data_IF_855282897541
#
_entry.id   IF_855282897541
#
_cell.length_a   1.000
_cell.length_b   1.000
_cell.length_c   1.000
_cell.angle_alpha   90.00
_cell.angle_beta   90.00
_cell.angle_gamma   90.00
#
_symmetry.space_group_name_H-M   'P 1'
#
loop_
_entity.id
_entity.type
_entity.pdbx_description
1 polymer ?
#
# COMPACT_ATOMS: atom_id res chain seq x y z
N UNK A 1 -32.76 -3.61 -27.08
CA UNK A 1 -31.86 -3.24 -26.40
C UNK A 1 -31.76 -4.97 -25.52
N UNK A 2 -30.28 -5.76 -25.29
CA UNK A 2 -30.62 -6.83 -24.90
C UNK A 2 -31.15 -6.84 -23.03
N UNK A 3 -31.73 -7.43 -22.11
CA UNK A 3 -31.88 -7.40 -21.00
C UNK A 3 -30.29 -7.31 -19.90
N UNK A 4 -30.26 -6.64 -19.65
CA UNK A 4 -29.17 -6.17 -18.44
C UNK A 4 -29.36 -6.03 -17.31
N UNK A 5 -28.46 -6.39 -16.09
CA UNK A 5 -28.35 -6.54 -14.94
C UNK A 5 -27.58 -5.66 -14.71
N UNK A 6 -28.24 -4.38 -13.33
CA UNK A 6 -27.72 -3.31 -12.95
C UNK A 6 -27.94 -3.35 -11.60
N UNK A 7 -27.04 -2.97 -11.37
CA UNK A 7 -26.42 -2.65 -9.21
C UNK A 7 -27.03 -1.08 -9.53
N UNK A 8 -28.01 -0.58 -8.56
CA UNK A 8 -28.36 0.65 -8.27
C UNK A 8 -28.40 1.01 -7.65
N UNK A 9 -27.81 1.84 -6.95
CA UNK A 9 -27.38 2.40 -5.57
C UNK A 9 -27.45 4.12 -5.48
N UNK A 10 -27.87 4.89 -4.01
CA UNK A 10 -27.33 6.04 -4.16
C UNK A 10 -27.06 5.99 -2.41
N UNK A 11 -26.43 7.21 -1.86
CA UNK A 11 -26.78 8.11 -0.52
C UNK A 11 -28.22 8.84 -0.41
N UNK A 12 -28.39 9.00 0.22
CA UNK A 12 -29.60 10.15 0.79
C UNK A 12 -29.23 11.40 -0.21
N UNK A 13 -28.30 12.12 -0.59
CA UNK A 13 -28.45 12.88 -2.06
C UNK A 13 -28.63 12.69 -3.09
N UNK A 14 -28.37 11.52 -3.46
CA UNK A 14 -28.74 10.77 -4.58
C UNK A 14 -30.34 9.69 -4.61
N UNK A 15 -30.81 10.25 -3.51
CA UNK A 15 -31.89 9.22 -3.44
C UNK A 15 -33.05 9.38 -4.60
N UNK A 16 -33.47 10.98 -4.37
CA UNK A 16 -34.52 10.84 -5.45
C UNK A 16 -34.13 10.74 -7.15
N UNK A 17 -33.58 11.28 -7.05
CA UNK A 17 -32.92 10.50 -8.59
C UNK A 17 -32.91 9.02 -8.85
N UNK A 18 -31.92 8.54 -7.50
CA UNK A 18 -32.11 7.01 -7.68
C UNK A 18 -33.35 6.34 -8.36
N UNK A 19 -34.36 6.98 -7.21
CA UNK A 19 -36.00 6.26 -7.36
C UNK A 19 -36.43 6.50 -8.91
N UNK A 20 -36.23 7.57 -9.87
CA UNK A 20 -36.17 7.93 -11.01
C UNK A 20 -35.51 6.65 -12.06
N UNK A 21 -34.37 7.09 -11.74
CA UNK A 21 -33.46 5.51 -12.65
C UNK A 21 -34.04 5.00 -12.63
N UNK A 22 -34.17 3.88 -11.40
CA UNK A 22 -34.50 2.54 -10.91
C UNK A 22 -35.83 2.44 -11.95
N UNK A 23 -36.97 3.59 -12.13
CA UNK A 23 -38.21 3.00 -12.31
C UNK A 23 -37.84 3.15 -14.24
N UNK A 24 -36.98 4.26 -14.72
CA UNK A 24 -36.79 4.45 -16.36
C UNK A 24 -36.01 2.99 -16.32
N UNK A 25 -35.22 2.58 -16.11
CA UNK A 25 -34.37 1.43 -16.03
C UNK A 25 -35.14 -0.02 -16.32
N UNK A 26 -36.11 -0.15 -15.18
CA UNK A 26 -36.99 -0.78 -15.18
C UNK A 26 -37.95 -1.16 -16.55
N UNK A 27 -38.53 0.00 -16.72
CA UNK A 27 -39.65 0.53 -18.32
C UNK A 27 -38.76 -0.02 -19.24
N UNK A 28 -37.13 0.03 -19.25
CA UNK A 28 -36.41 -0.06 -20.56
C UNK A 28 -35.90 -1.77 -20.73
N UNK A 29 -36.59 -2.63 -19.84
CA UNK A 29 -36.88 -3.62 -19.68
C UNK A 29 -35.57 -4.66 -18.74
N UNK A 30 -34.47 -3.42 -18.43
CA UNK A 30 -33.51 -4.26 -17.40
C UNK A 30 -34.16 -4.57 -15.86
N UNK A 31 -32.65 -5.89 -15.55
CA UNK A 31 -32.91 -6.02 -13.97
C UNK A 31 -31.98 -5.67 -13.13
N UNK A 32 -32.95 -4.97 -12.41
CA UNK A 32 -32.43 -3.97 -11.51
C UNK A 32 -32.20 -4.26 -9.74
N UNK A 33 -31.09 -4.58 -9.52
CA UNK A 33 -30.75 -4.69 -8.07
C UNK A 33 -30.77 -2.98 -7.16
N UNK A 34 -31.61 -2.98 -6.40
CA UNK A 34 -31.22 -1.54 -5.97
C UNK A 34 -30.53 -1.96 -4.24
N UNK A 35 -29.78 -1.08 -4.30
CA UNK A 35 -28.65 -1.22 -3.27
C UNK A 35 -28.14 -0.16 -2.50
N UNK A 36 -29.08 0.54 -2.89
CA UNK A 36 -29.02 2.19 -1.91
C UNK A 36 -29.31 2.64 -0.91
N UNK A 37 -29.53 3.77 -0.68
CA UNK A 37 -30.39 3.85 0.50
C UNK A 37 -32.03 3.97 0.54
N UNK A 38 -32.97 3.68 1.57
CA UNK A 38 -34.16 3.44 1.53
C UNK A 38 -34.72 4.98 1.58
N UNK A 39 -34.07 5.91 2.03
CA UNK A 39 -34.34 7.40 2.19
C UNK A 39 -33.41 8.35 2.36
N UNK A 40 -33.77 9.54 2.69
CA UNK A 40 -33.55 10.88 2.92
C UNK A 40 -32.40 10.66 3.98
N UNK A 41 -32.57 10.09 5.11
CA UNK A 41 -31.52 10.56 6.36
C UNK A 41 -30.62 9.86 5.49
N UNK A 42 -29.37 11.13 6.27
CA UNK A 42 -27.43 11.20 6.43
C UNK A 42 -27.38 9.65 6.27
N UNK A 43 -26.43 9.52 5.33
CA UNK A 43 -25.85 7.93 5.41
C UNK A 43 -24.52 8.34 4.52
N UNK A 44 -23.12 7.18 4.50
CA UNK A 44 -22.56 7.51 4.17
C UNK A 44 -22.07 6.66 2.93
N UNK A 45 -22.21 7.22 1.79
CA UNK A 45 -21.87 7.00 0.00
C UNK A 45 -20.84 5.79 0.30
N UNK A 46 -19.54 5.39 0.47
CA UNK A 46 -18.83 4.80 0.00
C UNK A 46 -19.32 3.25 0.53
N UNK A 47 -20.23 3.26 1.81
CA UNK A 47 -21.12 1.64 1.43
C UNK A 47 -21.93 1.54 0.78
N UNK A 48 -22.45 2.23 -0.13
CA UNK A 48 -23.48 1.79 -0.49
C UNK A 48 -23.00 1.64 -2.62
N UNK A 49 -21.70 2.58 -2.49
CA UNK A 49 -20.84 2.51 -3.81
C UNK A 49 -19.98 1.17 -3.89
N UNK A 50 -19.62 0.69 -2.60
CA UNK A 50 -18.79 -0.54 -2.73
C UNK A 50 -19.84 -1.66 -3.05
N UNK A 51 -21.02 -1.42 -2.39
CA UNK A 51 -21.90 -2.19 -2.43
C UNK A 51 -22.35 -2.56 -3.95
N UNK A 52 -22.92 -1.63 -5.09
CA UNK A 52 -22.86 -1.43 -6.54
C UNK A 52 -21.69 -2.37 -6.92
N UNK A 53 -20.37 -1.84 -6.16
CA UNK A 53 -19.30 -2.29 -7.43
C UNK A 53 -18.79 -3.67 -6.59
N UNK A 54 -19.23 -4.27 -5.69
CA UNK A 54 -19.34 -5.24 -5.68
C UNK A 54 -19.79 -6.38 -6.28
N UNK A 55 -21.10 -6.31 -6.49
CA UNK A 55 -21.91 -6.96 -7.68
C UNK A 55 -21.66 -6.79 -9.07
N UNK A 56 -20.78 -5.41 -9.52
CA UNK A 56 -20.09 -5.96 -10.86
C UNK A 56 -19.49 -6.56 -10.79
N UNK A 57 -18.04 -6.86 -10.19
CA UNK A 57 -16.62 -6.94 -9.48
C UNK A 57 -16.92 -8.62 -9.71
N UNK A 58 -18.04 -9.22 -9.11
CA UNK A 58 -18.18 -10.15 -8.80
C UNK A 58 -19.40 -11.30 -10.36
N UNK A 59 -19.97 -10.31 -11.13
CA UNK A 59 -20.80 -10.77 -12.08
C UNK A 59 -22.33 -10.96 -11.57
N UNK A 60 -22.35 -10.73 -10.27
CA UNK A 60 -23.92 -10.44 -10.65
C UNK A 60 -24.38 -9.27 -11.03
N UNK A 61 -23.91 -8.13 -11.59
CA UNK A 61 -24.29 -7.34 -12.35
C UNK A 61 -23.93 -7.04 -13.76
N UNK A 62 -24.08 -6.49 -14.76
CA UNK A 62 -23.32 -6.08 -15.57
C UNK A 62 -23.14 -5.29 -15.81
N UNK A 63 -23.53 -4.06 -14.93
CA UNK A 63 -23.06 -2.36 -15.10
C UNK A 63 -23.55 -2.00 -13.94
N UNK A 64 -22.69 -0.96 -13.01
CA UNK A 64 -23.28 -0.48 -11.66
C UNK A 64 -23.43 1.02 -12.30
N UNK A 65 -24.80 1.66 -11.54
CA UNK A 65 -24.60 3.01 -11.88
C UNK A 65 -25.10 3.55 -10.06
N UNK A 66 -24.17 4.31 -9.36
CA UNK A 66 -24.32 5.55 -8.04
C UNK A 66 -24.31 6.54 -8.33
N UNK A 67 -25.16 6.89 -7.55
CA UNK A 67 -25.84 8.43 -7.63
C UNK A 67 -25.64 9.29 -5.99
N UNK A 68 -24.61 10.17 -5.71
CA UNK A 68 -24.42 11.29 -4.78
C UNK A 68 -24.74 12.55 -4.72
N UNK A 69 -24.35 13.55 -3.90
CA UNK A 69 -24.30 14.76 -4.32
C UNK A 69 -23.44 15.15 -5.66
N UNK A 70 -22.69 14.82 -5.69
CA UNK A 70 -21.48 15.10 -6.96
C UNK A 70 -21.10 14.03 -8.04
N UNK A 71 -20.98 12.64 -7.87
CA UNK A 71 -20.93 11.75 -8.28
C UNK A 71 -18.95 11.40 -7.74
N UNK A 72 -18.35 12.22 -7.46
CA UNK A 72 -16.98 12.20 -7.50
C UNK A 72 -16.27 11.18 -6.39
N UNK A 73 -17.18 11.44 -4.85
CA UNK A 73 -16.80 10.16 -3.68
C UNK A 73 -17.29 8.91 -4.14
N UNK A 74 -18.59 8.94 -4.82
CA UNK A 74 -18.89 7.26 -5.11
C UNK A 74 -18.10 6.59 -6.31
N UNK A 75 -17.63 7.20 -7.51
CA UNK A 75 -16.73 6.56 -8.20
C UNK A 75 -15.56 6.46 -7.11
N UNK A 76 -14.88 7.28 -6.74
CA UNK A 76 -13.45 7.04 -5.95
C UNK A 76 -13.90 5.74 -5.04
N UNK A 77 -14.86 5.47 -4.80
CA UNK A 77 -15.17 4.21 -3.77
C UNK A 77 -14.99 3.04 -4.35
N UNK A 78 -16.01 3.04 -5.73
CA UNK A 78 -16.13 2.13 -6.12
C UNK A 78 -14.83 1.63 -6.95
N UNK A 79 -14.22 2.41 -7.33
CA UNK A 79 -12.71 2.41 -7.97
C UNK A 79 -11.54 1.47 -6.93
N UNK A 80 -12.50 1.31 -5.26
CA UNK A 80 -11.25 0.49 -4.68
C UNK A 80 -11.65 -0.95 -4.65
N UNK A 81 -12.30 -1.18 -5.45
CA UNK A 81 -12.92 -2.95 -5.67
C UNK A 81 -11.88 -3.32 -6.72
N UNK A 82 -11.75 -4.22 -7.00
CA UNK A 82 -10.73 -4.87 -8.14
C UNK A 82 -11.68 -5.19 -8.95
N UNK A 83 -11.17 -4.85 -10.29
CA UNK A 83 -12.16 -5.13 -11.52
C UNK A 83 -13.23 -4.31 -11.68
N UNK A 84 -13.47 -2.86 -11.31
CA UNK A 84 -14.61 -2.36 -11.42
C UNK A 84 -13.54 -0.63 -11.77
N UNK A 85 -13.99 -0.84 -13.16
CA UNK A 85 -13.49 0.81 -13.92
C UNK A 85 -14.76 1.43 -13.39
N UNK A 86 -14.96 3.00 -12.26
CA UNK A 86 -16.30 3.87 -12.12
C UNK A 86 -15.28 5.21 -13.08
N UNK A 87 -16.57 5.92 -13.41
CA UNK A 87 -16.42 6.89 -14.10
C UNK A 87 -17.22 7.84 -13.57
N UNK A 88 -17.12 8.98 -13.09
CA UNK A 88 -18.64 10.10 -13.08
C UNK A 88 -18.27 10.71 -14.22
N UNK A 89 -19.91 11.07 -14.28
CA UNK A 89 -20.17 11.29 -15.90
C UNK A 89 -21.25 12.20 -15.66
N UNK A 90 -21.28 13.76 -16.07
CA UNK A 90 -22.30 14.38 -15.87
C UNK A 90 -22.74 14.67 -17.31
N UNK A 91 -22.49 14.57 -18.07
CA UNK A 91 -23.10 15.00 -19.51
C UNK A 91 -23.29 13.43 -20.39
N UNK A 92 -24.10 13.23 -21.24
CA UNK A 92 -24.23 12.10 -23.02
C UNK A 92 -22.45 11.94 -23.07
N UNK A 93 -21.79 13.00 -23.65
CA UNK A 93 -20.44 12.55 -23.93
C UNK A 93 -19.32 12.23 -22.68
N UNK A 94 -19.49 12.62 -21.95
CA UNK A 94 -18.84 11.40 -20.75
C UNK A 94 -18.73 10.30 -20.87
N UNK A 95 -20.21 10.10 -20.54
CA UNK A 95 -20.62 8.72 -20.55
C UNK A 95 -20.09 7.77 -21.53
N UNK A 96 -20.36 8.30 -22.83
CA UNK A 96 -20.02 7.54 -24.35
C UNK A 96 -18.20 7.64 -24.09
N UNK A 97 -17.64 8.61 -23.73
CA UNK A 97 -16.13 8.31 -24.03
C UNK A 97 -15.60 7.38 -22.41
N UNK A 98 -16.26 7.24 -21.33
CA UNK A 98 -16.02 6.29 -20.31
C UNK A 98 -16.21 4.82 -20.89
N UNK A 99 -17.31 4.65 -21.53
CA UNK A 99 -17.22 3.40 -22.33
C UNK A 99 -16.46 3.15 -23.62
N UNK A 100 -16.49 3.62 -24.07
CA UNK A 100 -15.69 3.54 -25.58
C UNK A 100 -14.34 3.29 -25.15
N UNK A 101 -13.74 3.92 -24.61
CA UNK A 101 -12.27 4.05 -24.31
C UNK A 101 -11.78 3.62 -23.25
N UNK A 102 -12.51 3.57 -22.23
CA UNK A 102 -11.98 3.18 -20.85
C UNK A 102 -12.87 1.56 -20.07
N UNK A 103 -13.82 1.19 -21.05
CA UNK A 103 -14.65 0.44 -20.81
C UNK A 103 -15.06 0.14 -19.23
N UNK A 104 -15.61 1.22 -19.00
CA UNK A 104 -16.14 1.40 -17.59
C UNK A 104 -17.03 0.75 -17.32
N UNK A 105 -17.10 -0.26 -16.18
CA UNK A 105 -18.37 -0.54 -15.57
C UNK A 105 -19.32 -0.49 -14.86
N UNK A 106 -19.42 0.66 -13.95
CA UNK A 106 -19.69 1.91 -13.15
C UNK A 106 -19.79 2.93 -13.32
N UNK A 107 -20.95 3.61 -13.40
CA UNK A 107 -20.97 5.09 -13.64
C UNK A 107 -22.21 5.56 -12.08
N UNK A 108 -20.94 7.27 -12.43
CA UNK A 108 -21.58 7.54 -11.04
C UNK A 108 -21.93 8.80 -11.65
N UNK A 109 -23.17 9.39 -11.13
CA UNK A 109 -23.57 10.87 -11.46
C UNK A 109 -23.54 11.14 -10.16
N UNK A 110 -23.61 12.77 -10.10
CA UNK A 110 -23.92 14.13 -9.27
C UNK A 110 -25.19 14.93 -9.05
N UNK A 111 -25.98 14.58 -8.49
CA UNK A 111 -27.65 14.40 -8.20
C UNK A 111 -27.96 15.82 -7.94
N UNK A 112 -26.73 17.01 -7.54
CA UNK A 112 -26.81 18.48 -7.60
C UNK A 112 -26.38 18.97 -9.32
N UNK A 113 -25.63 18.07 -10.53
CA UNK A 113 -25.05 18.45 -11.54
C UNK A 113 -25.79 18.06 -12.87
N UNK A 114 -26.72 17.16 -12.61
CA UNK A 114 -27.50 16.55 -13.60
C UNK A 114 -29.34 16.47 -13.30
N UNK A 115 -30.06 17.42 -14.30
CA UNK A 115 -31.30 16.86 -13.95
C UNK A 115 -31.90 15.67 -14.45
N UNK A 116 -33.04 15.47 -13.99
CA UNK A 116 -33.77 13.77 -14.58
C UNK A 116 -33.40 13.66 -15.89
N UNK A 117 -33.85 14.51 -16.57
CA UNK A 117 -33.75 14.26 -18.17
C UNK A 117 -32.00 13.50 -18.43
N UNK A 118 -31.73 14.22 -18.21
CA UNK A 118 -30.15 14.37 -18.04
C UNK A 118 -29.58 13.16 -17.90
N UNK A 119 -29.95 12.89 -16.56
CA UNK A 119 -29.20 11.75 -16.40
C UNK A 119 -30.28 10.16 -17.10
N UNK A 120 -31.17 10.76 -17.08
CA UNK A 120 -31.75 9.02 -17.83
C UNK A 120 -30.74 9.04 -19.32
N UNK A 121 -30.97 10.50 -19.97
CA UNK A 121 -29.84 9.74 -20.96
C UNK A 121 -28.52 9.61 -20.96
N UNK A 122 -27.72 10.33 -19.95
CA UNK A 122 -26.70 9.41 -20.00
C UNK A 122 -26.70 8.34 -19.25
N UNK A 123 -27.04 7.53 -18.50
CA UNK A 123 -27.62 5.76 -18.33
C UNK A 123 -27.81 5.48 -19.72
N UNK A 124 -28.76 5.42 -20.38
CA UNK A 124 -29.24 4.72 -21.55
C UNK A 124 -27.83 5.09 -22.89
N UNK A 125 -26.98 6.27 -22.75
CA UNK A 125 -25.69 6.32 -23.65
C UNK A 125 -24.89 5.24 -23.29
N UNK A 126 -24.56 5.23 -21.58
CA UNK A 126 -23.56 4.38 -20.78
C UNK A 126 -23.78 3.09 -21.33
N UNK A 127 -25.33 2.44 -21.01
CA UNK A 127 -25.28 1.39 -21.37
C UNK A 127 -25.38 0.89 -22.81
N UNK A 128 -25.43 1.58 -23.50
CA UNK A 128 -25.72 1.40 -25.44
C UNK A 128 -24.07 1.10 -25.52
N UNK A 129 -23.44 1.87 -25.11
CA UNK A 129 -22.04 2.02 -25.61
C UNK A 129 -21.15 0.87 -25.12
N UNK A 130 -20.03 0.36 -26.29
CA UNK A 130 -19.65 -0.77 -26.19
C UNK A 130 -17.97 -0.15 -26.25
N UNK A 131 -16.68 -0.72 -25.61
CA UNK A 131 -15.15 -0.36 -25.63
C UNK A 131 -14.92 -1.42 -26.96
N UNK A 132 -14.84 -1.43 -28.38
CA UNK A 132 -14.45 -1.52 -29.53
C UNK A 132 -13.03 -1.58 -30.34
N UNK A 133 -12.41 -0.51 -29.75
CA UNK A 133 -11.70 -0.40 -30.69
C UNK A 133 -10.14 -0.55 -29.74
N UNK A 134 -9.24 -1.47 -30.46
CA UNK A 134 -8.13 -2.44 -29.58
C UNK A 134 -7.31 -1.72 -28.90
N UNK A 135 -6.88 -0.21 -29.71
CA UNK A 135 -6.13 0.76 -29.47
C UNK A 135 -6.56 0.98 -27.57
N UNK A 136 -7.73 1.05 -27.17
CA UNK A 136 -8.40 1.67 -26.25
C UNK A 136 -8.81 0.34 -25.20
N UNK A 137 -8.82 -1.00 -25.52
CA UNK A 137 -8.46 -2.20 -25.22
C UNK A 137 -7.49 -2.61 -24.44
N UNK A 138 -6.84 -2.25 -25.26
CA UNK A 138 -5.00 -2.33 -24.83
C UNK A 138 -4.70 -1.45 -23.55
N UNK A 139 -5.15 -0.01 -23.52
CA UNK A 139 -4.99 0.88 -22.37
C UNK A 139 -6.09 0.27 -20.82
N UNK A 140 -6.98 -0.27 -21.46
CA UNK A 140 -8.06 -1.24 -20.30
C UNK A 140 -7.45 -2.46 -19.81
N UNK A 141 -6.68 -3.13 -20.47
CA UNK A 141 -6.05 -4.28 -20.39
C UNK A 141 -4.50 -3.54 -19.28
N UNK A 142 -3.82 -2.51 -19.22
CA UNK A 142 -2.75 -1.81 -18.72
C UNK A 142 -3.57 -1.55 -17.63
N UNK A 143 -4.72 -0.42 -17.08
CA UNK A 143 -5.24 -0.67 -16.12
C UNK A 143 -5.69 -1.64 -14.97
N UNK A 144 -6.23 -3.03 -15.64
CA UNK A 144 -6.62 -3.56 -15.12
C UNK A 144 -4.98 -4.75 -14.95
N UNK A 145 -4.28 -4.78 -15.38
CA UNK A 145 -2.77 -5.05 -14.60
C UNK A 145 -2.15 -4.61 -13.52
N UNK A 146 -2.54 -2.64 -13.42
CA UNK A 146 -2.24 -2.18 -12.31
C UNK A 146 -2.42 -2.40 -10.67
N UNK A 147 -4.42 -3.23 -11.25
CA UNK A 147 -4.65 -3.96 -10.01
C UNK A 147 -4.47 -5.36 -10.08
N UNK A 148 -3.87 -6.02 -10.42
CA UNK A 148 -3.20 -7.27 -10.34
C UNK A 148 -1.68 -6.75 -9.72
N UNK A 149 -1.69 -5.81 -9.76
CA UNK A 149 0.24 -5.25 -8.89
C UNK A 149 -0.19 -4.92 -7.37
N UNK A 150 -1.72 -4.47 -7.45
CA UNK A 150 -2.17 -4.10 -6.02
C UNK A 150 -3.02 -5.55 -5.06
N UNK A 151 -3.30 -6.74 -6.04
CA UNK A 151 -4.14 -7.37 -5.54
C UNK A 151 -2.36 -8.56 -5.21
N UNK A 152 -1.74 -8.41 -5.24
CA UNK A 152 -0.46 -9.62 -5.32
C UNK A 152 -0.21 -9.40 -3.64
N UNK A 153 -1.29 -9.15 -2.47
CA UNK A 153 -1.06 -9.14 -0.85
C UNK A 153 -1.66 -10.39 -0.49
N UNK A 154 -2.92 -11.19 -1.82
CA UNK A 154 -3.14 -12.55 -1.57
C UNK A 154 -2.67 -13.68 -2.84
N UNK A 155 -1.75 -13.87 -2.36
CA UNK A 155 -1.27 -14.79 -3.15
C UNK A 155 -1.48 -16.15 -3.27
N UNK A 156 -2.27 -16.86 -3.87
CA UNK A 156 -2.98 -18.21 -4.06
C UNK A 156 -1.74 -19.22 -3.64
N UNK A 157 -1.72 -20.38 -2.86
CA UNK A 157 -0.48 -21.02 -2.71
C UNK A 157 -0.16 -21.67 -4.47
N UNK A 158 -1.16 -21.38 -5.67
CA UNK A 158 -0.70 -21.84 -6.92
C UNK A 158 0.43 -20.58 -7.42
N UNK A 159 -0.19 -19.62 -7.07
CA UNK A 159 0.60 -17.93 -7.62
C UNK A 159 2.18 -18.74 -6.99
N UNK A 160 2.41 -18.75 -5.22
CA UNK A 160 3.62 -18.92 -4.98
C UNK A 160 4.47 -20.05 -5.75
N UNK A 161 3.61 -21.29 -5.75
CA UNK A 161 4.30 -22.31 -6.73
C UNK A 161 4.90 -21.95 -8.22
N UNK A 162 4.15 -21.25 -8.83
CA UNK A 162 4.23 -20.45 -10.31
C UNK A 162 5.59 -19.60 -10.27
N UNK A 163 5.19 -18.38 -9.15
CA UNK A 163 6.47 -17.42 -8.95
C UNK A 163 7.58 -18.48 -8.56
N UNK A 164 7.76 -19.47 -7.57
CA UNK A 164 8.68 -20.28 -7.50
C UNK A 164 9.44 -21.01 -9.02
N UNK A 165 8.02 -21.67 -9.38
CA UNK A 165 8.60 -22.07 -10.50
C UNK A 165 9.27 -21.14 -11.93
N UNK A 166 8.97 -20.23 -11.76
CA UNK A 166 9.09 -19.18 -12.47
C UNK A 166 10.85 -18.04 -12.26
N UNK A 167 11.35 -17.85 -11.06
CA UNK A 167 12.28 -17.64 -10.30
C UNK A 167 13.52 -19.14 -10.47
N UNK A 168 12.95 -20.14 -10.45
CA UNK A 168 13.94 -21.33 -10.43
C UNK A 168 14.08 -21.65 -12.18
N UNK A 169 13.39 -20.84 -12.93
CA UNK A 169 13.81 -20.96 -14.49
C UNK A 169 14.52 -19.75 -14.32
N UNK A 170 14.24 -18.68 -14.25
CA UNK A 170 15.50 -17.48 -14.11
C UNK A 170 16.55 -17.57 -13.47
N UNK A 171 17.05 -18.38 -12.25
CA UNK A 171 18.33 -18.96 -11.86
C UNK A 171 18.99 -19.70 -12.51
N UNK A 172 18.19 -20.33 -13.27
CA UNK A 172 18.80 -21.60 -14.41
C UNK A 172 19.81 -20.91 -15.04
N UNK A 173 19.44 -20.22 -15.25
CA UNK A 173 20.36 -18.87 -16.83
C UNK A 173 21.81 -17.99 -16.43
N UNK A 174 21.57 -18.44 -15.38
CA UNK A 174 23.17 -17.51 -14.70
C UNK A 174 23.65 -18.44 -13.52
N UNK A 175 24.85 -18.75 -14.33
CA UNK A 175 26.12 -19.80 -13.31
C UNK A 175 26.11 -19.25 -11.64
N UNK A 176 25.85 -19.88 -11.06
CA UNK A 176 26.30 -20.52 -9.91
C UNK A 176 25.62 -21.11 -9.39
N UNK A 177 25.38 -21.82 -8.61
CA UNK A 177 24.15 -22.68 -7.74
C UNK A 177 23.83 -21.91 -6.45
N UNK A 178 23.27 -21.55 -6.24
CA UNK A 178 22.44 -20.90 -4.47
C UNK A 178 22.53 -22.53 -3.80
N UNK A 179 23.18 -22.28 -2.59
CA UNK A 179 22.99 -23.58 -2.06
C UNK A 179 22.12 -24.08 -1.62
N UNK A 180 21.62 -25.10 -1.21
CA UNK A 180 20.10 -25.61 -0.63
C UNK A 180 19.80 -24.53 0.12
N UNK A 181 18.07 -23.84 -0.61
CA UNK A 181 17.37 -22.87 -0.20
C UNK A 181 17.12 -23.73 1.49
N UNK A 182 16.99 -23.12 2.59
CA UNK A 182 16.75 -23.73 3.65
C UNK A 182 15.02 -23.12 4.18
N UNK A 183 14.73 -24.42 3.74
CA UNK A 183 12.93 -24.29 3.91
C UNK A 183 13.06 -23.78 5.01
N UNK A 184 12.86 -22.52 5.60
CA UNK A 184 12.00 -21.48 7.19
C UNK A 184 10.88 -22.54 7.36
N UNK A 185 11.18 -22.94 8.46
CA UNK A 185 9.23 -22.91 9.13
C UNK A 185 8.85 -21.74 9.65
N UNK A 186 7.19 -21.67 9.41
CA UNK A 186 6.78 -20.35 10.00
C UNK A 186 7.07 -19.73 11.13
N UNK A 187 7.77 -20.55 12.05
CA UNK A 187 7.91 -20.25 13.35
C UNK A 187 9.63 -19.66 13.20
N UNK A 188 10.38 -20.08 11.99
CA UNK A 188 11.44 -19.46 12.03
C UNK A 188 11.48 -18.25 11.08
N UNK A 189 10.44 -18.29 10.28
CA UNK A 189 10.12 -17.24 9.69
C UNK A 189 9.68 -16.22 10.38
N UNK A 190 8.89 -16.49 11.22
CA UNK A 190 8.06 -15.33 12.40
C UNK A 190 9.45 -14.76 13.22
N UNK A 191 10.42 -15.36 13.85
CA UNK A 191 11.77 -14.41 14.65
C UNK A 191 12.80 -13.46 13.44
N UNK A 192 12.53 -13.60 12.23
CA UNK A 192 12.89 -12.61 11.06
C UNK A 192 11.94 -11.38 11.22
N UNK A 193 10.51 -11.17 11.44
CA UNK A 193 9.77 -10.21 11.32
C UNK A 193 9.64 -9.17 12.73
N UNK A 194 9.96 -7.79 12.04
CA UNK A 194 9.68 -6.86 12.69
C UNK A 194 8.33 -6.31 12.96
N UNK A 195 7.35 -6.67 13.74
CA UNK A 195 5.99 -6.38 13.74
C UNK A 195 5.78 -4.32 13.28
N UNK A 196 5.32 -4.31 12.31
CA UNK A 196 5.31 -2.69 12.39
C UNK A 196 4.52 -1.65 12.43
N UNK A 197 3.96 -0.71 13.23
CA UNK A 197 3.28 0.11 12.85
C UNK A 197 3.68 1.52 12.98
N UNK A 198 3.79 2.83 12.29
CA UNK A 198 4.32 3.76 11.58
C UNK A 198 3.27 5.15 11.41
N UNK A 199 2.22 4.42 11.37
CA UNK A 199 1.10 5.59 10.85
C UNK A 199 1.01 6.70 11.73
N UNK A 200 0.78 7.60 10.88
CA UNK A 200 0.09 9.09 12.15
C UNK A 200 -0.38 9.19 12.95
N UNK A 201 -1.66 8.42 12.50
CA UNK A 201 -2.76 8.54 13.05
C UNK A 201 -2.80 7.17 14.05
N UNK A 202 -1.75 6.34 14.37
CA UNK A 202 -1.95 5.27 14.96
C UNK A 202 -2.08 5.64 16.91
N UNK A 203 -3.06 4.98 17.50
CA UNK A 203 -3.39 5.35 18.05
C UNK A 203 -2.72 4.07 19.40
N UNK A 204 -2.52 4.39 20.95
CA UNK A 204 -2.09 3.61 21.79
C UNK A 204 -2.76 1.99 21.95
N UNK A 205 -4.06 2.16 21.68
CA UNK A 205 -4.89 0.46 21.34
C UNK A 205 -4.47 0.06 20.15
N UNK A 206 -3.93 0.42 19.06
CA UNK A 206 -3.19 -0.49 17.68
C UNK A 206 -1.98 -0.86 18.30
N UNK A 207 -1.32 0.15 19.10
CA UNK A 207 -0.15 -0.23 19.48
C UNK A 207 -0.19 -1.51 20.87
N UNK A 208 -1.30 -1.67 20.92
CA UNK A 208 -1.37 -2.30 22.52
C UNK A 208 -1.89 -3.95 21.53
N UNK A 209 -2.85 -3.75 20.42
CA UNK A 209 -3.15 -5.04 19.42
C UNK A 209 -1.77 -6.00 18.64
N UNK A 210 -0.97 -4.54 18.46
CA UNK A 210 1.07 -5.09 17.56
C UNK A 210 1.56 -5.54 18.84
N UNK A 211 1.63 -5.42 19.92
CA UNK A 211 2.01 -6.18 20.60
C UNK A 211 1.87 -7.28 21.23
N UNK A 212 0.25 -7.60 21.52
CA UNK A 212 -0.63 -8.79 21.80
C UNK A 212 0.22 -9.61 20.66
N UNK A 213 -0.38 -9.40 19.00
CA UNK A 213 -0.27 -9.96 18.19
C UNK A 213 1.61 -10.44 17.85
N UNK A 214 2.93 -9.78 18.48
CA UNK A 214 4.01 -9.96 18.29
C UNK A 214 3.86 -11.03 19.48
N UNK A 215 3.79 -10.71 20.67
CA UNK A 215 4.01 -12.13 21.65
C UNK A 215 3.36 -13.53 21.21
N UNK A 216 2.29 -13.07 20.27
CA UNK A 216 1.07 -14.48 20.34
C UNK A 216 2.08 -15.38 19.32
N UNK A 217 2.78 -14.77 18.19
CA UNK A 217 3.31 -15.24 17.01
C UNK A 217 5.01 -15.34 16.80
N UNK A 218 5.09 -14.73 18.10
CA UNK A 218 6.67 -14.98 18.99
C UNK A 218 7.38 -14.36 17.65
N UNK A 219 7.48 -13.18 17.59
CA UNK A 219 7.88 -12.21 16.26
C UNK A 219 9.32 -11.75 17.05
N UNK A 220 10.25 -11.28 15.87
CA UNK A 220 11.27 -10.75 16.39
C UNK A 220 11.49 -9.78 16.96
N UNK A 221 10.77 -8.27 17.07
CA UNK A 221 10.58 -7.00 17.53
C UNK A 221 9.19 -6.40 17.01
N UNK A 222 8.91 -5.37 17.72
CA UNK A 222 7.84 -4.34 17.54
C UNK A 222 8.49 -3.42 16.99
N UNK A 223 8.01 -2.62 16.03
CA UNK A 223 8.62 -1.67 15.33
C UNK A 223 7.95 -0.41 15.54
N UNK A 224 7.76 0.49 16.06
CA UNK A 224 6.89 1.89 16.38
C UNK A 224 7.52 3.41 16.17
N UNK A 225 7.43 4.39 16.45
CA UNK A 225 7.51 5.67 16.09
C UNK A 225 7.75 6.20 17.49
N UNK A 226 8.68 7.10 18.11
CA UNK A 226 9.47 6.51 19.52
C UNK A 226 8.27 7.08 20.59
N UNK A 227 7.38 7.70 20.08
CA UNK A 227 6.94 8.19 21.41
C UNK A 227 5.73 7.07 22.37
N UNK A 228 5.47 6.02 21.01
CA UNK A 228 5.25 4.32 22.10
C UNK A 228 6.16 3.49 22.72
N UNK A 229 7.54 3.87 22.38
CA UNK A 229 8.42 3.35 23.52
C UNK A 229 8.03 2.59 24.64
N UNK A 230 8.01 3.88 25.82
CA UNK A 230 7.40 3.17 26.54
C UNK A 230 6.56 2.58 26.42
N UNK A 231 4.91 2.77 26.05
CA UNK A 231 3.94 1.40 26.09
C UNK A 231 4.49 0.45 25.59
N UNK A 232 4.98 0.21 24.61
CA UNK A 232 5.76 -1.30 24.29
C UNK A 232 6.55 -1.78 24.85
N UNK A 233 7.65 -1.04 25.60
CA UNK A 233 8.51 -1.35 26.68
C UNK A 233 7.61 -1.99 28.02
N UNK A 234 6.66 -1.46 28.14
CA UNK A 234 5.44 -2.15 29.58
C UNK A 234 4.73 -3.71 28.86
N UNK A 235 4.41 -3.30 27.65
CA UNK A 235 3.43 -4.10 26.94
C UNK A 235 4.44 -5.57 27.01
N UNK A 236 5.41 -5.74 26.60
CA UNK A 236 6.34 -6.25 26.30
C UNK A 236 7.50 -7.21 27.14
N UNK A 237 7.19 -6.24 28.57
CA UNK A 237 7.76 -6.78 29.63
C UNK A 237 7.56 -8.69 30.18
N UNK A 238 9.18 -9.56 30.05
CA UNK A 238 8.56 -10.95 30.03
C UNK A 238 8.38 -11.54 28.85
N UNK A 239 8.14 -10.75 27.95
CA UNK A 239 8.49 -11.92 26.40
C UNK A 239 10.08 -11.53 25.77
N UNK A 240 10.06 -12.01 24.85
CA UNK A 240 11.79 -12.04 23.94
C UNK A 240 11.74 -10.88 22.80
N UNK A 241 10.21 -10.57 22.50
CA UNK A 241 10.32 -10.03 21.65
C UNK A 241 10.91 -8.53 21.73
N UNK A 242 11.67 -7.58 20.82
CA UNK A 242 12.43 -6.66 21.21
C UNK A 242 11.30 -5.41 20.98
N UNK A 243 11.86 -4.46 21.37
CA UNK A 243 11.40 -2.94 21.32
C UNK A 243 12.21 -2.06 19.95
N UNK A 244 11.85 -1.86 18.57
CA UNK A 244 12.14 -1.44 17.76
C UNK A 244 11.73 0.19 17.80
N UNK A 245 12.67 1.00 17.40
CA UNK A 245 11.63 2.37 17.05
C UNK A 245 12.42 2.77 15.93
N UNK A 246 11.90 4.05 14.89
CA UNK A 246 12.23 4.99 13.85
C UNK A 246 13.35 6.15 14.60
N UNK A 247 14.35 6.43 13.72
CA UNK A 247 14.71 7.84 13.85
C UNK A 247 14.81 8.87 12.94
N UNK A 248 14.82 9.96 12.73
CA UNK A 248 14.69 10.65 12.06
C UNK A 248 13.77 10.31 10.36
N UNK A 249 12.53 10.01 10.92
CA UNK A 249 11.83 9.47 9.81
C UNK A 249 10.52 10.01 9.38
N UNK A 250 9.82 10.24 9.01
CA UNK A 250 10.64 8.91 7.62
C UNK A 250 11.06 10.05 6.74
N UNK A 251 11.73 11.14 6.88
CA UNK A 251 12.47 11.75 5.72
C UNK A 251 13.69 12.12 5.76
N UNK A 252 14.13 11.52 6.65
CA UNK A 252 16.32 11.67 7.18
C UNK A 252 16.68 12.85 6.49
N UNK A 253 15.75 13.92 6.72
CA UNK A 253 16.22 15.29 6.68
C UNK A 253 16.84 15.78 7.77
N UNK A 254 16.52 15.99 9.13
CA UNK A 254 16.68 16.17 10.42
C UNK A 254 18.40 16.46 10.40
N UNK A 255 18.24 17.52 11.27
CA UNK A 255 19.87 17.76 11.84
C UNK A 255 20.94 16.37 12.48
N UNK A 256 21.46 15.54 12.19
CA UNK A 256 22.44 14.83 12.59
C UNK A 256 22.23 14.86 14.23
N UNK A 257 22.57 16.25 15.13
CA UNK A 257 22.64 16.07 16.29
C UNK A 257 20.99 15.59 16.80
N UNK A 258 19.86 16.47 16.53
CA UNK A 258 18.77 15.91 16.97
C UNK A 258 18.35 14.64 16.84
N UNK A 259 19.12 13.46 15.60
CA UNK A 259 18.64 12.44 15.22
C UNK A 259 19.30 11.64 16.30
N UNK A 260 20.74 11.95 16.59
CA UNK A 260 21.57 11.65 17.93
C UNK A 260 20.67 11.60 19.25
N UNK A 261 20.03 13.13 19.79
CA UNK A 261 19.13 13.14 20.49
C UNK A 261 18.07 12.18 20.74
N UNK A 262 17.14 12.26 19.60
CA UNK A 262 15.99 11.09 19.43
C UNK A 262 16.43 9.47 19.53
N UNK A 263 16.95 8.97 18.66
CA UNK A 263 17.94 7.96 19.23
C UNK A 263 18.38 7.58 20.94
N UNK A 264 19.05 8.81 21.60
CA UNK A 264 19.08 8.94 22.49
C UNK A 264 18.32 7.94 23.50
N UNK A 265 16.95 9.37 23.42
CA UNK A 265 16.21 9.39 23.91
C UNK A 265 15.49 8.05 23.78
N UNK A 266 14.95 7.33 23.07
CA UNK A 266 14.35 6.27 22.23
C UNK A 266 14.98 4.95 23.26
N UNK A 267 16.31 5.05 23.55
CA UNK A 267 16.95 3.87 24.26
C UNK A 267 17.06 4.05 25.53
N UNK A 268 16.97 5.52 26.19
CA UNK A 268 16.95 5.17 27.48
C UNK A 268 15.55 5.13 27.52
N UNK A 269 14.54 5.07 27.14
CA UNK A 269 12.92 4.83 27.32
C UNK A 269 12.64 3.26 27.12
N UNK A 270 13.71 2.36 26.67
CA UNK A 270 13.42 0.98 26.38
C UNK A 270 13.34 0.39 24.68
N UNK A 271 14.32 1.53 23.50
CA UNK A 271 14.41 0.85 22.32
C UNK A 271 15.79 -0.26 22.51
N UNK A 272 15.36 -1.62 22.10
CA UNK A 272 16.70 -2.09 22.12
C UNK A 272 17.19 -2.02 20.66
N UNK A 273 16.27 -1.69 19.47
CA UNK A 273 16.64 -1.59 17.84
C UNK A 273 16.29 -0.11 17.74
N UNK A 274 16.92 0.43 16.62
CA UNK A 274 17.02 2.41 16.27
C UNK A 274 16.76 1.88 14.90
N UNK A 275 16.09 2.17 14.03
CA UNK A 275 15.83 2.29 13.05
C UNK A 275 15.91 3.91 11.88
N UNK A 276 17.08 4.21 12.25
CA UNK A 276 17.32 5.41 11.24
C UNK A 276 17.30 5.71 9.50
N UNK A 277 16.14 6.89 9.72
CA UNK A 277 16.91 6.98 8.04
C UNK A 277 17.80 7.52 6.79
N UNK A 278 18.77 7.75 6.32
CA UNK A 278 19.63 8.26 6.35
C UNK A 278 19.00 9.63 5.19
N UNK A 279 19.83 10.74 5.67
CA UNK A 279 19.71 12.00 5.06
C UNK A 279 19.96 11.82 3.08
N UNK A 280 19.19 11.91 2.64
CA UNK A 280 18.80 10.95 0.98
C UNK A 280 19.13 12.64 0.13
N UNK A 281 19.06 13.40 0.79
CA UNK A 281 19.19 15.22 -0.45
C UNK A 281 20.87 14.86 0.22
N UNK A 282 21.60 14.95 1.19
CA UNK A 282 23.08 14.89 1.43
C UNK A 282 24.05 13.88 0.80
N UNK A 283 23.42 12.47 0.70
CA UNK A 283 23.52 11.26 -0.24
C UNK A 283 23.73 11.75 -1.89
N UNK A 284 22.72 12.39 -2.33
CA UNK A 284 22.25 12.85 -3.29
C UNK A 284 23.11 13.95 -4.36
N UNK A 285 23.81 14.53 -3.20
CA UNK A 285 24.69 15.37 -3.09
C UNK A 285 25.82 15.21 -3.08
N UNK A 286 26.30 13.72 -3.03
CA UNK A 286 27.40 13.76 -2.67
C UNK A 286 28.65 14.05 -1.23
N UNK A 287 27.23 14.62 -0.17
CA UNK A 287 28.24 15.18 0.85
C UNK A 287 28.67 13.97 2.03
N UNK A 288 29.10 12.98 1.25
CA UNK A 288 29.47 11.78 1.91
C UNK A 288 29.83 12.19 4.00
N UNK A 289 31.01 13.40 3.61
CA UNK A 289 30.92 13.99 5.04
C UNK A 289 29.94 14.34 6.36
N UNK A 290 28.46 14.56 5.64
CA UNK A 290 27.34 14.84 6.43
C UNK A 290 26.85 13.27 6.83
N UNK A 291 26.26 12.78 5.51
CA UNK A 291 25.78 11.93 5.71
C UNK A 291 26.79 10.62 6.22
N UNK A 292 28.14 10.67 6.76
CA UNK A 292 29.02 9.79 7.79
C UNK A 292 28.81 10.29 9.51
N UNK A 293 28.69 11.27 9.11
CA UNK A 293 28.62 12.12 10.77
C UNK A 293 27.05 12.03 11.23
N UNK A 294 26.05 11.91 10.34
CA UNK A 294 24.72 11.87 10.74
C UNK A 294 24.56 10.51 11.16
N UNK A 295 25.02 9.02 10.39
CA UNK A 295 24.64 7.92 10.67
C UNK A 295 25.85 7.73 12.21
N UNK A 296 26.98 8.05 12.04
CA UNK A 296 27.53 7.68 13.05
C UNK A 296 27.04 8.19 14.04
N UNK A 297 26.22 9.27 14.23
CA UNK A 297 25.94 9.39 15.65
C UNK A 297 25.08 8.71 16.46
N UNK A 298 23.95 8.00 15.61
CA UNK A 298 23.14 6.89 15.75
C UNK A 298 23.50 5.94 16.23
N UNK A 299 24.68 5.37 15.60
CA UNK A 299 25.08 3.92 15.72
C UNK A 299 26.33 4.21 16.86
N UNK A 300 27.09 5.41 16.87
CA UNK A 300 27.47 5.68 18.75
C UNK A 300 26.46 5.67 19.69
N UNK A 301 25.61 6.26 19.62
CA UNK A 301 23.87 6.57 20.55
C UNK A 301 23.65 4.80 20.83
N UNK A 302 23.50 3.98 19.96
CA UNK A 302 22.79 2.71 20.01
C UNK A 302 24.03 2.09 20.75
N UNK A 303 25.43 1.79 20.24
CA UNK A 303 26.47 1.21 20.63
C UNK A 303 26.44 1.30 22.33
N UNK A 304 26.66 2.69 22.71
CA UNK A 304 26.47 3.40 24.20
C UNK A 304 25.54 2.51 25.09
N UNK A 305 24.37 2.79 24.55
CA UNK A 305 23.16 1.93 25.31
C UNK A 305 22.37 0.29 24.75
N UNK A 306 23.68 -0.70 24.31
CA UNK A 306 23.58 -2.04 23.91
C UNK A 306 21.72 -1.78 23.12
N UNK A 307 21.90 -1.17 22.09
CA UNK A 307 21.03 -1.48 20.90
C UNK A 307 21.58 -1.40 19.66
N UNK A 308 20.50 -2.04 18.83
CA UNK A 308 21.28 -2.29 17.63
C UNK A 308 20.61 -1.04 16.31
N UNK A 309 21.25 -0.68 15.59
CA UNK A 309 21.52 0.29 14.57
C UNK A 309 20.70 -0.32 13.26
N UNK A 310 19.86 0.07 12.56
CA UNK A 310 19.76 0.10 10.90
C UNK A 310 19.51 1.11 10.48
N UNK A 311 20.24 1.16 9.40
CA UNK A 311 20.04 2.61 8.28
C UNK A 311 19.57 2.10 7.10
N UNK A 312 17.81 3.22 7.07
CA UNK A 312 16.96 2.89 5.88
C UNK A 312 17.82 3.67 5.06
N UNK A 313 18.07 3.07 3.93
CA UNK A 313 18.50 3.88 2.57
C UNK A 313 17.68 4.56 1.64
N UNK A 314 15.85 4.01 1.89
CA UNK A 314 15.12 4.56 0.47
C UNK A 314 15.56 4.35 -0.47
N UNK A 315 15.47 3.02 -0.68
CA UNK A 315 16.19 2.14 -1.97
C UNK A 315 15.48 2.63 -3.43
N UNK A 316 14.07 3.02 -3.48
CA UNK A 316 13.36 3.45 -4.65
C UNK A 316 13.64 4.69 -4.62
N UNK A 317 14.41 5.90 -3.72
CA UNK A 317 14.75 7.38 -4.64
C UNK A 317 16.29 7.11 -4.60
N UNK A 318 17.13 5.80 -4.50
CA UNK A 318 18.27 6.07 -5.05
C UNK A 318 18.56 5.26 -6.17
N UNK A 319 19.51 5.56 -6.80
CA UNK A 319 20.41 4.76 -8.14
C UNK A 319 20.97 3.50 -8.02
N UNK A 320 21.40 2.77 -8.56
CA UNK A 320 22.63 1.85 -7.64
C UNK A 320 23.74 1.73 -7.31
N UNK A 321 24.00 2.81 -7.99
CA UNK A 321 25.54 3.44 -7.42
C UNK A 321 25.72 4.32 -6.09
N UNK A 322 24.23 5.20 -5.72
CA UNK A 322 24.15 5.68 -4.46
C UNK A 322 23.45 4.72 -3.16
N UNK A 323 23.28 3.46 -3.36
CA UNK A 323 22.79 2.37 -3.19
C UNK A 323 24.23 1.88 -2.38
N UNK A 324 24.86 1.23 -3.18
CA UNK A 324 26.59 0.88 -2.85
C UNK A 324 26.86 2.11 -1.96
N UNK A 325 26.89 3.43 -2.60
CA UNK A 325 27.73 4.32 -1.52
C UNK A 325 26.76 4.19 0.02
N UNK A 326 25.82 4.39 -0.31
CA UNK A 326 24.94 4.16 0.81
C UNK A 326 25.27 3.24 2.68
N UNK A 327 25.95 2.08 1.71
CA UNK A 327 26.11 0.88 2.37
C UNK A 327 27.00 1.11 2.72
N UNK A 328 28.35 1.21 2.07
CA UNK A 328 29.74 1.80 2.67
C UNK A 328 29.76 3.19 3.24
N UNK A 329 29.15 4.10 3.29
CA UNK A 329 29.09 4.77 4.39
C UNK A 329 28.37 3.97 5.77
N UNK A 330 27.41 3.30 5.94
CA UNK A 330 27.06 2.47 7.03
C UNK A 330 27.98 1.71 7.63
N UNK A 331 28.66 0.69 6.72
CA UNK A 331 29.90 0.57 6.71
C UNK A 331 31.00 0.76 7.84
N UNK A 332 31.64 2.46 6.92
CA UNK A 332 32.05 2.82 7.66
C UNK A 332 31.99 3.78 8.84
N UNK A 333 30.53 3.26 9.32
CA UNK A 333 29.97 4.41 10.11
C UNK A 333 29.62 3.47 11.53
N UNK A 334 30.26 2.13 11.09
CA UNK A 334 30.29 0.69 11.80
C UNK A 334 28.44 0.36 12.65
N UNK A 335 27.65 0.42 11.56
CA UNK A 335 26.01 0.19 11.48
C UNK A 335 25.64 -1.62 11.75
N UNK A 336 25.03 -2.29 12.17
CA UNK A 336 24.61 -3.33 12.20
C UNK A 336 23.77 -4.13 11.38
N UNK A 337 22.98 -2.85 10.71
CA UNK A 337 22.26 -2.91 9.57
C UNK A 337 22.32 -2.13 8.37
N UNK A 338 21.79 -2.78 7.23
CA UNK A 338 21.85 -1.72 6.20
C UNK A 338 19.42 -2.26 5.81
N UNK A 339 18.86 -1.54 5.50
CA UNK A 339 17.40 -1.57 5.25
C UNK A 339 17.21 -0.96 4.24
N UNK A 340 16.00 -1.56 3.32
CA UNK A 340 15.84 -0.80 1.81
C UNK A 340 14.92 0.36 2.13
N UNK A 341 13.54 0.41 3.10
CA UNK A 341 12.66 1.60 2.74
C UNK A 341 12.15 2.10 4.18
N UNK A 342 11.45 3.29 3.68
CA UNK A 342 10.28 3.49 5.42
C UNK A 342 8.88 2.94 5.06
N UNK A 343 8.65 2.98 4.09
CA UNK A 343 7.30 2.58 3.40
C UNK A 343 6.56 3.68 3.60
N UNK A 344 7.04 4.59 2.94
CA UNK A 344 6.15 5.97 2.87
C UNK A 344 6.74 6.51 1.50
N UNK A 345 7.72 5.74 1.07
CA UNK A 345 8.12 6.71 -0.46
C UNK A 345 6.96 5.58 -1.15
N UNK A 346 7.18 5.74 -3.05
CA UNK A 346 6.42 5.41 -3.92
C UNK A 346 6.74 3.75 -4.25
N UNK A 347 7.81 3.51 -3.91
CA UNK A 347 9.11 1.90 -3.84
C UNK A 347 8.81 1.43 -2.47
N UNK A 348 9.25 -0.05 -2.29
CA UNK A 348 9.15 -0.90 -1.06
C UNK A 348 10.42 -1.63 -1.08
N UNK A 349 10.90 -2.63 -0.74
CA UNK A 349 11.80 -4.19 -0.71
C UNK A 349 11.63 -5.02 -2.65
N UNK A 350 12.75 -4.85 -2.92
CA UNK A 350 12.56 -5.72 -4.61
C UNK A 350 14.19 -6.80 -3.70
N UNK A 351 13.83 -7.60 -4.34
CA UNK A 351 15.26 -9.22 -4.61
C UNK A 351 16.36 -8.24 -4.95
N UNK A 352 16.48 -7.35 -6.00
CA UNK A 352 17.19 -7.02 -6.80
C UNK A 352 18.13 -6.07 -5.67
N UNK A 353 17.47 -4.95 -5.04
CA UNK A 353 18.12 -4.33 -4.11
C UNK A 353 18.60 -4.77 -2.75
N UNK A 354 17.66 -5.74 -1.84
CA UNK A 354 18.32 -7.22 -1.29
C UNK A 354 19.42 -7.55 -1.53
N UNK A 355 19.89 -8.33 -2.67
CA UNK A 355 20.85 -8.63 -3.44
C UNK A 355 22.10 -7.81 -3.65
N UNK A 356 22.14 -6.63 -3.85
CA UNK A 356 22.81 -5.79 -4.07
C UNK A 356 23.34 -5.39 -3.32
N UNK A 357 22.38 -4.79 -2.22
CA UNK A 357 22.61 -4.54 -0.49
C UNK A 357 24.00 -5.41 0.01
N UNK A 358 22.95 -6.40 0.30
CA UNK A 358 24.19 -7.74 0.83
C UNK A 358 25.39 -8.36 0.07
N UNK A 359 25.37 -8.04 -0.90
CA UNK A 359 27.04 -7.98 -2.23
C UNK A 359 28.02 -7.04 -1.29
N UNK A 360 27.23 -5.74 -1.03
CA UNK A 360 28.14 -4.50 -0.96
C UNK A 360 28.89 -4.56 0.29
N UNK A 361 27.59 -4.77 1.59
CA UNK A 361 28.01 -5.00 3.04
C UNK A 361 28.37 -6.46 3.79
N UNK A 362 28.31 -7.56 2.48
CA UNK A 362 29.15 -8.83 3.30
C UNK A 362 30.64 -8.26 3.69
N UNK A 363 31.45 -7.64 3.35
CA UNK A 363 33.07 -7.43 3.72
C UNK A 363 32.97 -7.51 5.26
N UNK A 364 32.18 -6.30 5.75
CA UNK A 364 32.03 -6.16 7.16
C UNK A 364 30.67 -7.03 8.13
N UNK A 365 30.13 -7.69 7.31
CA UNK A 365 28.73 -8.80 7.68
C UNK A 365 27.60 -7.95 8.34
N UNK A 366 27.73 -7.09 8.19
CA UNK A 366 26.09 -6.16 7.95
C UNK A 366 24.99 -6.93 7.76
N UNK A 367 23.94 -7.12 8.83
CA UNK A 367 22.67 -7.33 8.06
C UNK A 367 22.25 -6.49 7.33
N UNK A 368 20.82 -7.06 6.45
CA UNK A 368 20.16 -6.43 5.56
C UNK A 368 18.94 -6.97 5.73
N UNK A 369 17.81 -5.64 5.69
CA UNK A 369 16.59 -5.75 6.37
C UNK A 369 16.04 -5.51 5.40
N UNK A 370 14.89 -6.32 4.76
CA UNK A 370 13.94 -6.38 3.81
C UNK A 370 12.58 -4.95 4.92
N UNK A 371 12.16 -4.11 4.17
CA UNK A 371 11.25 -3.12 4.07
C UNK A 371 9.98 -2.84 3.50
N UNK A 372 9.22 -2.33 3.39
CA UNK A 372 8.15 -1.60 2.92
C UNK A 372 7.54 -2.54 1.48
N UNK A 373 6.79 -2.27 1.30
CA UNK A 373 5.23 -3.55 0.86
C UNK A 373 5.64 -5.16 1.12
N UNK A 374 6.19 -5.58 2.07
CA UNK A 374 6.57 -6.89 3.01
C UNK A 374 5.25 -7.06 3.87
N UNK A 375 4.46 -7.78 3.70
CA UNK A 375 3.00 -8.42 4.21
C UNK A 375 3.17 -9.42 4.26
#
# INVERSE_FOLDING_TARGET
MSRLRIALAADHGGFDLKERLKEHLKSAGHDVADLGTSGKEPVDYPVFARAAALRVAQGEADFGVVVDGAGIGSAMAANKVPGVLAATCNTEALAKNAREHNDASLLALGAGHVDEAAAKRIVDVFLATACTAERHQKRVAMIREMEKERGMTDLSAEDIERIAAKVKEMLGKGGAAPSAALALTPEQVAKLIDHTLLKPDAMASDVEKLCVEARQHGFFSVCVNPVFVPLVKGLLKGSSVKVCCVVGFPLGAQDPQIKLLEARKAIREGAQEVDMVVNVGALKGKDDALVLRDIRGVVEACKDGRALSKVILETSLLTDEEKVRACELSMKAGADYVKTSTGFSSGGATAEDIALMARTVAPKKLGVKASGGVR
#
